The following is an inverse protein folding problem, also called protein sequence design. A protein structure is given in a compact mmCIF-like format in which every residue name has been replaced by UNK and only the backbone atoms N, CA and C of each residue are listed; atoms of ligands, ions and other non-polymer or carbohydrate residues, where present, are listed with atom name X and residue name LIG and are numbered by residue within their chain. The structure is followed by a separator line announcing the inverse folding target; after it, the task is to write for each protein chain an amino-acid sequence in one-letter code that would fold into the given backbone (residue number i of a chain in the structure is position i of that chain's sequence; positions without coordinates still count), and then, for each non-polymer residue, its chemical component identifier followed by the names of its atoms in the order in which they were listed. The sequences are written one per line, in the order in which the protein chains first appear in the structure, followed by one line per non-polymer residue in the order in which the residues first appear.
data_IF_748584695706
#
_entry.id   IF_748584695706
#
_cell.length_a   1.000
_cell.length_b   1.000
_cell.length_c   1.000
_cell.angle_alpha   90.00
_cell.angle_beta   90.00
_cell.angle_gamma   90.00
#
_symmetry.space_group_name_H-M   'P 1'
#
loop_
_entity.id
_entity.type
_entity.pdbx_description
1 polymer ?
#
# COMPACT_ATOMS: atom_id res chain seq x y z
N UNK A 1 -2.40 -15.53 -1.47
CA UNK A 1 -1.27 -14.64 -1.50
C UNK A 1 -1.65 -13.13 -0.84
N UNK A 2 -1.13 -12.76 0.30
CA UNK A 2 -1.68 -11.65 1.10
C UNK A 2 -0.74 -10.98 0.56
N UNK A 3 -1.03 -9.17 -0.17
CA UNK A 3 -0.63 -8.33 -0.59
C UNK A 3 -0.85 -6.85 0.40
N UNK A 4 0.13 -6.02 0.41
CA UNK A 4 -0.01 -4.51 0.46
C UNK A 4 -0.52 -4.00 -0.51
N UNK A 5 -1.53 -3.02 -0.93
CA UNK A 5 -1.60 -2.42 -1.54
C UNK A 5 -1.88 -0.73 -1.46
N UNK A 6 -1.03 0.27 -2.16
CA UNK A 6 -1.00 1.22 -1.40
C UNK A 6 -1.09 2.41 -2.70
N UNK A 7 -1.76 3.32 -2.48
CA UNK A 7 -2.40 4.09 -3.84
C UNK A 7 -1.60 5.79 -3.54
N UNK A 8 -1.23 6.36 -4.25
CA UNK A 8 -1.16 7.60 -4.31
C UNK A 8 -1.98 8.55 -5.10
N UNK A 9 -2.76 8.89 -4.38
CA UNK A 9 -3.99 9.52 -5.32
C UNK A 9 -4.11 11.24 -4.95
N UNK A 10 -4.39 11.92 -6.04
CA UNK A 10 -4.20 13.36 -5.93
C UNK A 10 -5.99 13.82 -5.72
N UNK A 11 -6.27 12.86 -5.13
CA UNK A 11 -7.57 13.46 -4.74
C UNK A 11 -8.16 12.49 -3.71
N UNK A 12 -9.32 12.27 -2.62
CA UNK A 12 -9.63 11.68 -1.69
C UNK A 12 -10.59 10.37 -2.34
N UNK A 13 -10.30 9.08 -1.69
CA UNK A 13 -10.40 7.96 -2.30
C UNK A 13 -12.19 7.78 -2.82
N UNK A 14 -12.64 8.18 -1.78
CA UNK A 14 -14.54 8.80 -2.45
C UNK A 14 -14.68 8.83 -3.97
N UNK A 15 -13.65 9.84 -3.94
CA UNK A 15 -13.85 10.49 -5.92
C UNK A 15 -13.05 9.37 -6.76
N UNK A 16 -13.23 8.30 -6.49
CA UNK A 16 -12.86 7.21 -7.43
C UNK A 16 -13.91 6.20 -7.74
N UNK A 17 -14.92 6.27 -8.44
CA UNK A 17 -16.20 5.77 -8.18
C UNK A 17 -15.67 4.34 -8.72
N UNK A 18 -14.74 3.82 -9.18
CA UNK A 18 -14.24 2.45 -9.29
C UNK A 18 -13.61 1.70 -8.55
N UNK A 19 -12.73 2.33 -7.83
CA UNK A 19 -11.89 1.88 -6.99
C UNK A 19 -11.76 0.99 -6.31
N UNK A 20 -13.02 0.69 -5.26
CA UNK A 20 -13.49 -0.39 -4.66
C UNK A 20 -14.12 -1.49 -5.45
N UNK A 21 -14.73 -0.98 -6.14
CA UNK A 21 -14.85 -2.59 -7.11
C UNK A 21 -13.47 -2.88 -8.24
N UNK A 22 -12.66 -1.88 -8.31
CA UNK A 22 -11.60 -2.55 -8.96
C UNK A 22 -10.30 -3.16 -7.83
N UNK A 23 -10.96 -2.92 -6.59
CA UNK A 23 -10.16 -3.76 -5.30
C UNK A 23 -10.88 -4.71 -5.22
N UNK A 24 -12.12 -5.12 -5.17
CA UNK A 24 -12.84 -6.04 -5.11
C UNK A 24 -12.88 -7.46 -6.13
N UNK A 25 -12.67 -6.85 -7.05
CA UNK A 25 -13.20 -7.74 -8.12
C UNK A 25 -11.51 -9.17 -8.44
N UNK A 26 -10.29 -8.16 -8.01
CA UNK A 26 -9.03 -9.25 -7.82
C UNK A 26 -9.14 -9.30 -6.44
N UNK A 27 -9.82 -9.40 -5.58
CA UNK A 27 -9.45 -9.97 -4.45
C UNK A 27 -10.45 -10.65 -3.76
N UNK A 28 -9.80 -12.52 -3.17
CA UNK A 28 -10.69 -13.38 -2.44
C UNK A 28 -11.14 -12.17 -0.89
N UNK A 29 -10.30 -11.72 -0.15
CA UNK A 29 -10.71 -10.92 0.70
C UNK A 29 -9.74 -9.49 0.52
N UNK A 30 -10.46 -8.62 0.87
CA UNK A 30 -9.73 -6.95 1.02
C UNK A 30 -10.19 -6.25 2.38
N UNK A 31 -9.20 -5.32 2.62
CA UNK A 31 -9.09 -4.77 4.38
C UNK A 31 -8.68 -3.72 3.71
N UNK A 32 -9.87 -2.47 3.87
CA UNK A 32 -9.33 -0.98 3.59
C UNK A 32 -8.83 -0.48 4.95
N UNK A 33 -7.76 0.06 4.90
CA UNK A 33 -7.29 0.89 6.06
C UNK A 33 -6.92 2.40 6.65
N UNK A 34 -7.15 2.59 5.37
CA UNK A 34 -7.12 3.90 5.13
C UNK A 34 -7.50 4.36 3.59
N UNK A 35 -7.12 5.92 3.30
CA UNK A 35 -7.72 6.05 1.89
C UNK A 35 -7.07 5.72 0.77
N UNK A 36 -5.91 5.58 1.37
CA UNK A 36 -5.12 5.34 -0.08
C UNK A 36 -4.20 3.84 0.51
N UNK A 37 -5.24 2.97 1.10
CA UNK A 37 -4.23 1.28 1.97
C UNK A 37 -5.17 0.46 2.18
N UNK A 38 -4.33 -0.96 1.71
CA UNK A 38 -5.34 -2.20 1.62
C UNK A 38 -4.50 -2.81 2.20
N UNK A 39 -5.25 -4.19 2.64
CA UNK A 39 -4.60 -5.12 2.87
C UNK A 39 -5.54 -5.90 1.63
N UNK A 40 -5.22 -6.89 0.96
CA UNK A 40 -5.42 -7.71 -0.28
C UNK A 40 -5.25 -9.09 -0.31
N UNK A 41 -6.09 -9.94 -0.18
CA UNK A 41 -6.00 -11.26 -0.07
C UNK A 41 -5.87 -11.81 -1.66
N UNK A 42 -5.47 -12.13 -2.73
CA UNK A 42 -5.58 -12.69 -3.63
C UNK A 42 -5.00 -14.16 -4.30
N UNK A 43 -5.59 -14.62 -5.00
CA UNK A 43 -4.89 -16.12 -6.21
C UNK A 43 -4.11 -15.03 -7.03
N UNK A 44 -4.26 -13.82 -7.84
CA UNK A 44 -4.18 -13.01 -8.64
C UNK A 44 -2.36 -12.25 -8.47
N UNK A 45 -1.46 -12.91 -9.10
CA UNK A 45 0.06 -12.15 -9.29
C UNK A 45 -0.13 -10.75 -8.66
N UNK A 46 0.85 -10.08 -7.86
CA UNK A 46 0.45 -8.65 -7.59
C UNK A 46 0.90 -7.78 -9.14
N UNK A 47 1.47 -8.09 -9.88
CA UNK A 47 1.15 -7.51 -11.12
C UNK A 47 -0.30 -7.49 -11.66
N UNK A 48 -1.00 -8.38 -11.37
CA UNK A 48 -2.08 -8.54 -11.94
C UNK A 48 -3.56 -7.15 -11.18
N UNK A 49 -3.24 -7.29 -9.92
CA UNK A 49 -3.57 -6.42 -8.68
C UNK A 49 -3.69 -5.19 -8.99
N UNK A 50 -1.90 -5.21 -9.57
CA UNK A 50 -1.60 -3.90 -9.83
C UNK A 50 -2.60 -3.16 -10.95
N UNK A 51 -2.62 -3.79 -11.82
CA UNK A 51 -3.13 -3.06 -13.18
C UNK A 51 -4.49 -3.37 -12.97
N UNK A 52 -5.01 -3.97 -12.71
CA UNK A 52 -6.68 -3.80 -12.40
C UNK A 52 -6.93 -2.37 -11.68
N UNK A 53 -6.56 -2.30 -10.57
CA UNK A 53 -6.56 -1.20 -9.28
C UNK A 53 -5.65 -0.05 -10.39
N UNK A 54 -4.94 0.30 -10.96
CA UNK A 54 -4.14 1.78 -11.69
C UNK A 54 -5.31 1.41 -12.82
N UNK A 55 -5.39 0.81 -13.28
CA UNK A 55 -7.05 1.30 -14.54
C UNK A 55 -7.94 2.06 -13.78
N UNK A 56 -8.18 2.01 -12.63
CA UNK A 56 -9.58 2.59 -11.78
C UNK A 56 -9.18 4.05 -11.02
N UNK A 57 -8.00 4.82 -11.68
CA UNK A 57 -7.43 5.63 -11.23
C UNK A 57 -7.27 6.84 -11.60
N UNK A 58 -6.56 8.22 -11.44
CA UNK A 58 -6.23 8.97 -12.40
C UNK A 58 -4.83 8.86 -13.11
N UNK A 59 -4.60 8.93 -14.72
CA UNK A 59 -3.30 8.77 -15.04
C UNK A 59 -2.22 9.29 -14.52
N UNK A 60 -1.86 10.13 -13.71
CA UNK A 60 -1.11 10.89 -12.48
C UNK A 60 -0.73 10.41 -11.51
N UNK A 61 -1.68 9.35 -10.98
CA UNK A 61 -1.97 8.52 -9.80
C UNK A 61 -1.40 7.28 -10.39
N UNK A 62 -0.81 6.54 -8.57
CA UNK A 62 -0.02 5.21 -8.91
C UNK A 62 -0.36 4.25 -7.79
N UNK A 63 -0.99 3.20 -8.60
CA UNK A 63 -0.69 1.68 -7.16
C UNK A 63 0.22 0.90 -7.50
N UNK A 64 0.62 0.82 -6.08
CA UNK A 64 1.75 0.30 -5.83
C UNK A 64 1.35 -1.64 -4.96
N UNK A 65 1.73 -2.26 -5.45
CA UNK A 65 1.18 -3.85 -4.48
C UNK A 65 2.46 -5.07 -4.48
N UNK A 66 2.93 -4.56 -3.15
CA UNK A 66 3.82 -5.47 -2.64
C UNK A 66 3.31 -7.18 -1.84
N UNK A 67 3.97 -8.15 -2.08
CA UNK A 67 3.71 -9.09 -1.30
C UNK A 67 4.16 -8.90 0.12
N UNK A 68 3.29 -9.77 0.62
CA UNK A 68 3.83 -9.79 2.14
C UNK A 68 3.99 -11.14 2.40
N UNK A 69 5.30 -11.70 2.70
CA UNK A 69 5.67 -12.55 3.36
C UNK A 69 5.45 -12.56 4.63
N UNK A 70 4.25 -13.18 5.45
CA UNK A 70 4.22 -12.90 6.51
C UNK A 70 4.31 -14.32 7.55
N UNK A 71 5.87 -13.77 7.86
CA UNK A 71 6.53 -14.26 8.97
C UNK A 71 5.86 -13.45 10.29
N UNK A 72 5.64 -14.09 11.25
CA UNK A 72 4.71 -13.43 12.56
C UNK A 72 4.22 -12.15 12.21
N UNK A 73 3.37 -11.31 11.32
CA UNK A 73 3.19 -9.76 11.08
C UNK A 73 3.72 -9.05 12.98
N UNK A 74 4.52 -8.55 13.06
CA UNK A 74 4.53 -7.92 14.31
C UNK A 74 4.00 -6.16 13.87
N UNK A 75 2.58 -5.75 13.97
CA UNK A 75 2.32 -4.56 14.38
C UNK A 75 3.44 -3.52 15.19
N UNK A 76 4.39 -2.91 14.26
CA UNK A 76 4.87 -1.77 15.36
C UNK A 76 4.55 -0.40 15.15
N UNK A 77 3.35 0.00 15.87
CA UNK A 77 3.29 1.66 16.01
C UNK A 77 5.05 2.12 16.11
N UNK A 78 4.80 3.52 15.24
CA UNK A 78 6.05 4.80 15.98
C UNK A 78 6.52 5.02 17.90
N UNK A 79 5.45 4.07 17.92
CA UNK A 79 6.08 3.80 19.70
C UNK A 79 7.28 3.08 20.07
N UNK A 80 7.46 2.00 19.23
CA UNK A 80 7.59 0.44 19.27
C UNK A 80 9.60 1.35 18.68
N UNK A 81 10.62 1.61 19.81
CA UNK A 81 11.82 1.67 19.60
C UNK A 81 12.68 0.98 18.48
N UNK A 82 12.59 -0.44 18.35
CA UNK A 82 13.24 -1.46 17.84
C UNK A 82 12.84 -1.40 16.00
N UNK A 83 11.64 -0.96 15.78
CA UNK A 83 10.82 -0.80 14.77
C UNK A 83 10.00 0.23 14.18
N UNK A 84 9.60 1.35 15.28
CA UNK A 84 9.49 2.24 14.48
C UNK A 84 10.47 3.52 14.49
N UNK A 85 10.95 3.50 15.65
CA UNK A 85 11.54 5.00 16.13
C UNK A 85 12.94 4.86 15.38
N UNK A 86 13.39 3.83 15.20
CA UNK A 86 15.11 3.50 14.28
C UNK A 86 14.46 3.47 13.32
N UNK A 87 13.55 2.52 12.44
CA UNK A 87 13.34 2.65 10.95
C UNK A 87 13.79 3.95 10.29
N UNK A 88 12.58 4.74 11.25
CA UNK A 88 12.00 6.46 10.73
C UNK A 88 13.47 7.24 10.83
N UNK A 89 14.28 7.45 11.69
CA UNK A 89 15.81 7.88 12.22
C UNK A 89 16.53 7.54 11.31
N UNK A 90 16.66 6.31 10.97
CA UNK A 90 17.93 6.24 9.75
C UNK A 90 17.21 6.69 8.25
N UNK A 91 15.88 6.66 8.04
CA UNK A 91 15.43 7.37 6.46
C UNK A 91 15.83 8.62 6.62
N UNK A 92 15.71 9.70 7.56
CA UNK A 92 15.97 11.05 7.55
C UNK A 92 17.06 11.22 7.72
N UNK A 93 18.30 10.30 8.38
CA UNK A 93 19.81 10.45 8.41
C UNK A 93 19.75 10.54 6.45
N UNK A 94 19.78 9.81 5.96
CA UNK A 94 20.02 9.44 4.67
C UNK A 94 19.36 10.43 4.01
N UNK A 95 18.50 10.70 3.65
CA UNK A 95 17.67 11.60 3.34
C UNK A 95 18.30 13.05 3.03
N UNK A 96 19.00 13.43 4.44
CA UNK A 96 20.20 14.67 4.45
C UNK A 96 21.38 14.50 3.72
N UNK A 97 21.72 13.27 3.91
CA UNK A 97 23.11 12.69 3.22
C UNK A 97 23.00 13.14 1.51
N UNK A 98 21.86 12.99 1.15
CA UNK A 98 21.20 12.92 -0.48
C UNK A 98 21.75 14.60 -0.64
N UNK A 99 21.05 15.25 0.29
CA UNK A 99 21.07 16.80 0.00
C UNK A 99 22.35 17.87 0.22
N UNK A 100 23.44 17.12 0.65
CA UNK A 100 24.59 17.50 1.37
C UNK A 100 25.74 17.27 -0.31
#
# INVERSE_FOLDING_TARGET
MLYGLLCRLGRPAAEYPTLFGAVQSVSVASWHLSDETWLVESEEPASVVRDAVQQALAPEDLALVFPLDVVPAVWTSLKHERYGQRFLKSAMERSQQTLA
#
